data_IF_434818783145
#
_entry.id   IF_434818783145
#
_cell.length_a   1.000
_cell.length_b   1.000
_cell.length_c   1.000
_cell.angle_alpha   90.00
_cell.angle_beta   90.00
_cell.angle_gamma   90.00
#
_symmetry.space_group_name_H-M   'P 1'
#
loop_
_entity.id
_entity.type
_entity.pdbx_description
1 polymer ?
#
# COMPACT_ATOMS: atom_id res chain seq x y z
N UNK A 1 -26.03 0.82 -4.24
CA UNK A 1 -24.47 0.00 -4.19
C UNK A 1 -24.23 -0.24 -3.05
N UNK A 2 -23.46 -1.64 -3.28
CA UNK A 2 -23.00 -1.82 -1.40
C UNK A 2 -21.84 -1.28 -1.85
N UNK A 3 -21.03 -0.76 -2.22
CA UNK A 3 -20.00 0.10 -1.96
C UNK A 3 -19.72 1.41 -2.87
N UNK A 4 -19.06 2.63 -2.53
CA UNK A 4 -19.10 3.76 -2.49
C UNK A 4 -17.29 3.25 -2.74
N UNK A 5 -17.21 4.42 -3.83
CA UNK A 5 -15.60 4.48 -4.57
C UNK A 5 -14.62 5.59 -4.17
N UNK A 6 -13.86 5.69 -3.27
CA UNK A 6 -13.33 7.13 -3.04
C UNK A 6 -11.67 7.29 -3.38
N UNK A 7 -11.21 7.72 -4.17
CA UNK A 7 -9.97 8.67 -4.40
C UNK A 7 -9.48 9.24 -3.34
N UNK A 8 -8.52 8.54 -2.80
CA UNK A 8 -7.21 9.30 -2.12
C UNK A 8 -6.31 9.65 -2.37
N UNK A 9 -5.69 11.17 -2.20
CA UNK A 9 -4.29 11.46 -2.49
C UNK A 9 -3.91 12.20 -0.95
N UNK A 10 -2.85 11.41 -0.77
CA UNK A 10 -2.05 11.76 0.23
C UNK A 10 -0.90 12.19 0.22
N UNK A 11 -0.59 13.85 0.29
CA UNK A 11 0.82 14.35 0.27
C UNK A 11 2.06 13.90 1.17
N UNK A 12 3.09 13.36 0.49
CA UNK A 12 3.93 12.65 1.50
C UNK A 12 4.87 14.11 2.21
N UNK A 13 4.77 14.05 3.29
CA UNK A 13 5.67 15.00 4.25
C UNK A 13 7.11 14.24 4.41
N UNK A 14 7.52 13.14 4.03
CA UNK A 14 8.73 12.61 4.74
C UNK A 14 8.97 11.45 3.89
N UNK A 15 10.32 11.13 3.83
CA UNK A 15 10.69 9.91 3.33
C UNK A 15 9.82 8.97 3.85
N UNK A 16 9.74 7.72 2.67
CA UNK A 16 8.19 6.55 3.66
C UNK A 16 9.57 5.40 3.06
N UNK A 17 9.75 4.26 3.95
CA UNK A 17 10.30 3.00 4.06
C UNK A 17 8.79 2.32 3.80
N UNK A 18 9.31 0.88 2.94
CA UNK A 18 7.97 0.34 2.81
C UNK A 18 8.60 -0.70 2.63
N UNK A 19 9.13 -2.09 3.84
CA UNK A 19 9.85 -2.98 3.25
C UNK A 19 9.61 -4.05 2.60
N UNK A 20 10.96 -4.25 1.48
CA UNK A 20 10.57 -5.31 0.84
C UNK A 20 11.47 -6.83 0.84
N UNK A 21 12.55 -6.20 0.61
CA UNK A 21 14.39 -7.06 0.36
C UNK A 21 15.39 -6.55 1.18
N UNK A 22 16.06 -7.59 1.87
CA UNK A 22 17.45 -7.29 2.18
C UNK A 22 19.21 -7.15 1.57
N UNK A 23 19.43 -6.86 0.62
CA UNK A 23 20.55 -7.59 -0.09
C UNK A 23 21.86 -6.83 0.58
N UNK A 24 22.71 -7.70 1.67
CA UNK A 24 23.93 -7.53 2.61
C UNK A 24 23.45 -6.14 3.29
N UNK A 25 23.78 -5.05 3.23
CA UNK A 25 23.49 -3.83 4.13
C UNK A 25 22.38 -2.61 3.63
N UNK A 26 22.28 -2.99 2.16
CA UNK A 26 20.39 -2.54 1.85
C UNK A 26 19.73 -3.13 2.33
N UNK A 27 18.25 -2.10 2.41
CA UNK A 27 17.11 -2.44 3.06
C UNK A 27 16.51 -1.87 1.71
N UNK A 28 15.68 -2.69 0.77
CA UNK A 28 14.97 -2.25 -0.34
C UNK A 28 13.62 -1.74 0.19
N UNK A 29 13.12 -1.09 -0.68
CA UNK A 29 11.57 -0.73 -0.10
C UNK A 29 10.93 -0.74 -1.72
N UNK A 30 9.56 -1.37 -1.40
CA UNK A 30 8.74 -1.35 -2.59
C UNK A 30 8.06 0.28 -3.00
N UNK A 31 7.92 0.10 -4.65
CA UNK A 31 7.40 1.42 -5.06
C UNK A 31 5.98 1.36 -5.06
N UNK A 32 5.26 1.06 -4.05
CA UNK A 32 4.01 1.16 -4.05
C UNK A 32 3.80 0.88 -2.48
N UNK A 33 2.82 1.61 -2.01
CA UNK A 33 2.21 1.13 -0.84
C UNK A 33 1.32 -0.10 -0.79
N UNK A 34 1.36 -1.16 -0.03
CA UNK A 34 -0.05 -2.05 -0.21
C UNK A 34 -0.88 -1.92 0.71
N UNK A 35 -2.27 -2.45 0.23
CA UNK A 35 -3.38 -2.41 1.09
C UNK A 35 -3.24 -2.74 2.39
N UNK A 36 -2.07 -3.97 2.61
CA UNK A 36 -1.97 -3.88 3.73
C UNK A 36 -1.11 -3.34 4.55
N UNK A 37 -0.66 -2.50 4.17
CA UNK A 37 0.55 -1.15 5.40
C UNK A 37 -0.32 -0.08 5.17
N UNK A 38 -1.29 0.12 4.27
CA UNK A 38 -2.20 1.11 4.72
C UNK A 38 -3.74 0.51 5.27
N UNK A 39 -4.00 -0.91 5.35
CA UNK A 39 -4.67 -0.90 6.87
C UNK A 39 -4.13 -1.30 8.27
N UNK A 40 -3.37 -1.62 8.22
CA UNK A 40 -2.01 -1.21 9.48
C UNK A 40 -2.21 0.01 10.15
N UNK A 41 -1.82 0.96 9.25
CA UNK A 41 -1.65 1.93 9.24
C UNK A 41 -3.15 2.96 10.35
N UNK A 42 -4.58 2.42 9.14
CA UNK A 42 -5.51 3.19 9.58
C UNK A 42 -6.19 2.49 10.67
N UNK A 43 -5.86 1.33 10.42
CA UNK A 43 -6.32 0.15 12.12
C UNK A 43 -5.32 1.47 13.30
N UNK A 44 -4.26 0.93 13.02
CA UNK A 44 -3.55 1.63 14.31
C UNK A 44 -4.24 3.42 14.66
N UNK A 45 -4.95 3.64 13.30
CA UNK A 45 -5.12 5.33 14.33
C UNK A 45 -6.18 4.50 14.67
N UNK A 46 -7.61 4.32 13.61
CA UNK A 46 -8.95 4.27 14.08
C UNK A 46 -8.89 3.57 15.65
N UNK A 47 -8.22 2.25 15.90
CA UNK A 47 -7.86 1.77 17.43
C UNK A 47 -7.37 2.86 18.35
N UNK A 48 -6.76 3.80 18.10
CA UNK A 48 -6.11 4.67 19.00
C UNK A 48 -7.29 6.05 19.38
N UNK A 49 -8.05 6.15 18.06
CA UNK A 49 -8.84 7.20 18.10
C UNK A 49 -10.32 7.16 18.82
N UNK A 50 -10.69 6.05 18.27
CA UNK A 50 -12.19 5.48 18.39
C UNK A 50 -12.21 4.24 18.78
N UNK A 51 -11.27 3.35 18.91
CA UNK A 51 -11.22 2.11 19.41
C UNK A 51 -10.69 1.68 20.70
N UNK A 52 -10.60 2.21 21.56
CA UNK A 52 -10.11 2.23 23.50
C UNK A 52 -8.58 1.39 22.98
N UNK A 53 -8.12 1.68 22.29
CA UNK A 53 -6.69 0.66 21.70
C UNK A 53 -6.90 -0.67 21.32
N UNK A 54 -8.36 -1.33 20.98
CA UNK A 54 -8.57 -2.50 20.51
C UNK A 54 -8.07 -2.82 19.30
N UNK A 55 -7.05 -3.00 18.82
CA UNK A 55 -6.64 -3.23 17.75
C UNK A 55 -6.64 -4.51 16.99
N UNK A 56 -7.35 -5.39 17.59
CA UNK A 56 -7.80 -6.56 16.73
C UNK A 56 -9.50 -6.19 16.51
N UNK A 57 -10.33 -5.96 17.77
CA UNK A 57 -11.41 -5.72 16.89
C UNK A 57 -11.67 -4.11 15.87
N UNK A 58 -10.87 -3.47 16.18
CA UNK A 58 -10.92 -2.37 15.19
C UNK A 58 -10.57 -3.17 13.43
N UNK A 59 -8.99 -4.10 13.27
CA UNK A 59 -8.99 -4.07 12.12
C UNK A 59 -10.12 -5.50 11.69
N UNK A 60 -10.79 -5.92 11.98
CA UNK A 60 -12.33 -6.82 11.84
C UNK A 60 -12.64 -5.86 11.17
N UNK A 61 -13.11 -4.95 12.22
CA UNK A 61 -14.23 -4.19 11.78
C UNK A 61 -13.61 -3.04 10.34
N UNK A 62 -12.61 -3.05 10.05
CA UNK A 62 -12.01 -2.29 8.64
C UNK A 62 -11.96 -3.34 7.58
N UNK A 63 -11.39 -4.77 8.25
CA UNK A 63 -11.75 -5.93 6.88
C UNK A 63 -13.39 -6.36 6.66
N UNK A 64 -14.14 -5.48 7.25
CA UNK A 64 -15.47 -5.70 6.99
C UNK A 64 -16.07 -4.69 6.00
N UNK A 65 -15.56 -3.43 6.82
CA UNK A 65 -16.70 -1.88 6.25
C UNK A 65 -15.34 -1.96 4.58
N UNK A 66 -14.22 -1.82 4.68
CA UNK A 66 -13.26 -1.19 3.51
C UNK A 66 -12.10 -2.11 2.69
N UNK A 67 -12.12 -2.30 1.79
CA UNK A 67 -11.52 -2.83 0.84
C UNK A 67 -10.41 -1.44 0.33
N UNK A 68 -8.91 -2.01 -0.39
CA UNK A 68 -8.17 -0.97 -0.73
C UNK A 68 -7.73 -0.99 -1.91
N UNK A 69 -7.48 -0.28 -2.58
CA UNK A 69 -6.20 -0.09 -4.17
C UNK A 69 -5.20 -0.11 -3.40
N UNK A 70 -4.01 -0.75 -4.17
CA UNK A 70 -2.71 -0.15 -3.90
C UNK A 70 -2.31 1.19 -3.70
N UNK A 71 -1.36 1.77 -3.39
CA UNK A 71 -1.37 3.23 -3.32
C UNK A 71 -0.04 3.53 -3.81
N UNK A 72 0.04 4.65 -5.23
CA UNK A 72 1.35 4.44 -6.12
C UNK A 72 1.68 6.02 -5.76
N UNK A 73 3.28 6.16 -5.94
CA UNK A 73 3.65 7.69 -5.96
C UNK A 73 3.29 8.27 -7.09
N UNK A 74 3.15 9.75 -7.02
CA UNK A 74 2.56 10.46 -8.28
C UNK A 74 3.39 11.69 -7.88
N UNK A 75 3.40 12.92 -9.07
CA UNK A 75 3.85 14.24 -8.69
C UNK A 75 2.82 15.16 -9.66
N UNK A 76 1.64 13.91 -9.20
CA UNK A 76 0.31 14.90 -9.56
C UNK A 76 -0.61 14.26 -8.71
N UNK A 77 -1.20 15.46 -7.93
CA UNK A 77 -1.92 14.86 -6.91
C UNK A 77 -3.46 14.55 -7.09
N UNK A 78 -3.81 14.29 -8.44
CA UNK A 78 -5.35 14.05 -8.89
C UNK A 78 -5.07 12.52 -9.74
N UNK A 79 -3.85 11.96 -10.28
CA UNK A 79 -4.10 11.06 -11.18
C UNK A 79 -2.55 10.10 -10.88
N UNK A 80 -2.36 8.95 -11.21
CA UNK A 80 -0.87 8.30 -11.08
C UNK A 80 -0.46 8.55 -12.49
N UNK A 81 0.62 9.03 -12.90
CA UNK A 81 0.99 9.39 -14.01
C UNK A 81 2.56 8.16 -14.57
N UNK A 82 2.84 7.69 -13.88
CA UNK A 82 4.13 6.28 -13.81
C UNK A 82 3.64 5.43 -13.16
N UNK A 83 3.31 4.58 -13.72
CA UNK A 83 3.89 3.05 -12.85
C UNK A 83 5.01 2.42 -12.84
N UNK A 84 5.37 1.38 -11.59
CA UNK A 84 6.68 1.08 -11.49
C UNK A 84 7.84 0.16 -12.74
N UNK A 85 6.59 -0.21 -13.42
CA UNK A 85 7.05 -1.47 -14.16
C UNK A 85 6.67 -0.96 -15.66
N UNK A 86 6.48 0.27 -16.08
CA UNK A 86 5.72 1.01 -17.61
C UNK A 86 7.55 1.34 -17.74
N UNK A 87 7.82 2.31 -16.77
CA UNK A 87 9.31 2.60 -16.98
C UNK A 87 9.94 2.90 -15.94
N UNK A 88 10.62 1.68 -15.50
CA UNK A 88 11.40 1.34 -14.32
C UNK A 88 12.18 2.73 -13.79
N UNK A 89 13.50 2.64 -15.00
CA UNK A 89 14.60 3.50 -14.61
C UNK A 89 14.40 4.66 -14.21
N UNK A 90 13.05 5.62 -15.00
CA UNK A 90 12.54 6.58 -15.00
C UNK A 90 11.52 6.83 -13.27
N UNK A 91 11.19 5.84 -12.79
CA UNK A 91 10.07 5.46 -12.00
C UNK A 91 11.13 5.80 -10.48
N UNK A 92 12.56 4.82 -10.81
CA UNK A 92 13.32 5.20 -9.80
C UNK A 92 14.11 6.22 -9.91
N UNK A 93 14.53 7.06 -11.00
CA UNK A 93 15.21 8.22 -10.66
C UNK A 93 14.47 9.00 -10.08
N UNK A 94 12.96 8.90 -10.35
CA UNK A 94 11.93 10.26 -9.83
C UNK A 94 11.85 10.18 -8.67
N UNK A 95 11.35 8.93 -8.16
CA UNK A 95 10.82 8.62 -6.68
C UNK A 95 11.55 8.30 -5.46
N UNK A 96 12.48 7.33 -5.81
CA UNK A 96 13.15 6.71 -5.25
C UNK A 96 14.64 6.86 -4.83
N UNK A 97 15.15 6.92 -3.29
CA UNK A 97 15.92 7.60 -2.41
C UNK A 97 16.52 6.78 -1.94
N UNK A 98 17.43 6.74 -1.18
CA UNK A 98 18.67 5.72 -0.36
C UNK A 98 18.74 7.05 1.08
N UNK A 99 18.96 6.50 1.89
CA UNK A 99 20.01 7.17 3.12
C UNK A 99 20.88 5.72 3.62
N UNK A 100 22.16 6.50 4.26
CA UNK A 100 23.00 5.74 4.94
C UNK A 100 23.17 6.06 6.44
N UNK A 101 22.81 4.86 7.17
CA UNK A 101 22.71 4.88 8.96
C UNK A 101 23.64 4.09 9.52
N UNK A 102 24.21 4.77 10.18
CA UNK A 102 25.07 4.01 11.52
C UNK A 102 24.38 4.05 13.03
N UNK A 103 24.58 2.96 13.53
CA UNK A 103 24.62 3.20 15.28
C UNK A 103 26.01 3.69 15.84
N UNK A 104 25.37 4.33 16.85
CA UNK A 104 26.30 5.07 17.42
C UNK A 104 26.64 4.25 18.81
N UNK A 105 28.07 3.77 19.10
CA UNK A 105 28.67 3.33 20.41
C UNK A 105 29.12 4.63 21.02
N UNK A 106 27.79 4.73 22.21
CA UNK A 106 27.70 6.06 22.91
C UNK A 106 28.87 6.00 24.37
N UNK A 107 29.23 4.89 24.59
CA UNK A 107 30.48 5.09 25.49
C UNK A 107 31.95 5.16 25.30
N UNK A 108 32.03 4.65 23.83
CA UNK A 108 33.09 4.84 22.95
C UNK A 108 33.52 6.13 21.79
N UNK A 109 32.33 6.84 21.41
CA UNK A 109 31.68 7.55 20.97
C UNK A 109 32.47 7.30 19.25
N UNK A 110 32.14 6.12 18.69
CA UNK A 110 32.51 5.36 17.57
C UNK A 110 30.89 4.75 16.81
N UNK A 111 31.43 4.73 15.38
CA UNK A 111 30.13 4.06 15.19
C UNK A 111 30.25 2.62 15.82
N UNK A 112 29.29 2.05 15.72
CA UNK A 112 28.98 0.67 16.19
C UNK A 112 29.34 -0.23 15.30
N UNK A 113 30.70 -1.29 15.22
CA UNK A 113 30.79 -1.98 14.94
C UNK A 113 29.64 -3.25 13.77
N UNK A 114 29.77 -3.20 12.25
CA UNK A 114 28.28 -3.74 11.47
C UNK A 114 27.32 -3.37 11.52
N UNK A 115 26.90 -1.89 12.06
CA UNK A 115 25.77 -1.53 12.23
C UNK A 115 25.34 -0.21 11.17
N UNK A 116 26.30 -0.41 10.03
CA UNK A 116 26.15 0.25 8.61
C UNK A 116 25.39 -0.13 7.84
N UNK A 117 23.95 0.52 7.84
CA UNK A 117 22.98 0.04 7.01
C UNK A 117 23.02 0.97 5.59
N UNK A 118 22.57 0.64 4.60
CA UNK A 118 21.39 1.77 3.77
C UNK A 118 19.75 1.56 3.44
N UNK A 119 19.09 2.37 3.49
CA UNK A 119 17.77 2.35 3.06
C UNK A 119 17.13 2.87 2.51
N UNK A 120 16.44 2.46 1.45
CA UNK A 120 16.12 3.16 -0.13
C UNK A 120 14.53 3.22 0.61
N UNK A 121 13.84 4.45 -0.19
CA UNK A 121 12.60 4.91 0.78
C UNK A 121 11.97 5.82 -0.55
N UNK A 122 10.81 5.89 -1.37
CA UNK A 122 10.01 7.02 -1.39
C UNK A 122 9.93 8.21 -1.10
N UNK A 123 10.36 9.46 -1.80
CA UNK A 123 11.27 10.53 -1.24
C UNK A 123 9.80 11.27 -1.53
N UNK A 124 9.68 12.33 -0.52
CA UNK A 124 8.58 13.27 -0.42
C UNK A 124 8.62 14.26 -1.63
N UNK A 125 9.52 14.62 -2.34
CA UNK A 125 10.12 15.75 -3.39
C UNK A 125 10.18 14.31 -4.67
N UNK A 126 10.21 14.87 -5.87
CA UNK A 126 10.86 14.24 -7.37
C UNK A 126 12.39 14.56 -6.97
N UNK A 127 13.07 13.98 -7.42
CA UNK A 127 14.55 14.61 -8.03
C UNK A 127 14.40 16.36 -8.72
N UNK A 128 13.10 16.13 -9.41
CA UNK A 128 13.39 17.67 -10.32
C UNK A 128 12.49 18.51 -9.41
N UNK A 129 12.50 17.78 -8.21
CA UNK A 129 11.74 19.00 -6.66
C UNK A 129 10.22 19.54 -6.65
N UNK A 130 9.46 18.56 -7.74
CA UNK A 130 7.94 19.06 -6.99
C UNK A 130 7.52 17.44 -6.27
N UNK A 131 5.92 18.03 -5.62
CA UNK A 131 5.57 16.98 -4.40
C UNK A 131 5.85 15.73 -5.00
N UNK A 132 5.69 14.90 -4.21
CA UNK A 132 5.54 13.61 -4.34
C UNK A 132 3.92 13.00 -3.90
N UNK A 133 2.93 12.67 -4.32
CA UNK A 133 1.52 12.38 -3.73
C UNK A 133 1.61 10.94 -3.66
N UNK A 134 0.90 9.90 -2.69
CA UNK A 134 0.56 8.70 -2.64
C UNK A 134 -0.69 8.80 -2.93
N UNK A 135 -1.17 7.88 -4.22
CA UNK A 135 -2.60 8.36 -4.83
C UNK A 135 -3.11 6.75 -5.16
N UNK A 136 -4.48 6.35 -4.08
CA UNK A 136 -4.62 4.86 -4.89
C UNK A 136 -6.20 5.57 -4.59
N UNK A 137 -7.28 4.29 -3.96
CA UNK A 137 -8.41 3.96 -3.80
C UNK A 137 -8.95 3.23 -2.57
N UNK A 138 -10.01 4.05 -1.70
CA UNK A 138 -10.73 3.05 -1.02
C UNK A 138 -12.12 2.96 -1.00
N UNK A 139 -12.64 1.38 -0.87
CA UNK A 139 -13.89 1.29 -1.06
C UNK A 139 -14.81 1.10 0.52
N UNK A 140 -15.72 1.80 0.30
CA UNK A 140 -16.28 2.03 1.40
C UNK A 140 -17.48 1.03 1.33
N UNK A 141 -17.89 0.23 2.27
CA UNK A 141 -19.00 -0.51 2.02
C UNK A 141 -20.28 0.00 2.55
N UNK A 142 -21.35 0.48 2.35
CA UNK A 142 -22.98 1.44 2.73
C UNK A 142 -22.65 1.46 4.26
N UNK A 143 -22.53 0.07 4.88
CA UNK A 143 -23.08 -0.26 6.21
C UNK A 143 -21.65 0.69 7.14
N UNK A 144 -20.50 1.10 6.51
CA UNK A 144 -19.60 1.33 7.28
C UNK A 144 -19.85 2.56 8.24
N UNK A 145 -19.53 2.43 9.58
CA UNK A 145 -19.41 3.53 10.39
C UNK A 145 -18.03 3.70 10.84
N UNK A 146 -16.80 3.40 10.23
CA UNK A 146 -15.60 4.02 10.59
C UNK A 146 -15.52 5.24 10.31
N UNK A 147 -14.76 6.43 11.20
CA UNK A 147 -14.45 7.67 11.03
C UNK A 147 -13.11 7.63 10.27
N UNK A 148 -13.16 6.83 8.89
CA UNK A 148 -11.55 6.58 8.20
C UNK A 148 -10.85 7.70 7.21
N UNK A 149 -12.33 8.71 7.38
CA UNK A 149 -11.67 9.95 6.51
C UNK A 149 -11.16 11.10 7.23
N UNK A 150 -11.28 11.04 8.71
CA UNK A 150 -10.64 12.00 9.76
C UNK A 150 -9.48 11.24 10.09
N UNK A 151 -9.26 9.57 10.19
CA UNK A 151 -7.84 9.25 10.47
C UNK A 151 -6.96 9.01 9.26
N UNK A 152 -7.57 9.12 8.21
CA UNK A 152 -7.04 9.70 7.24
C UNK A 152 -5.13 10.85 7.18
N UNK A 153 -5.89 11.95 7.77
CA UNK A 153 -5.36 13.22 7.78
C UNK A 153 -4.23 12.86 9.20
N UNK A 154 -4.68 12.16 9.75
CA UNK A 154 -3.13 11.78 11.01
C UNK A 154 -2.35 10.41 10.79
N UNK A 155 -2.50 9.75 9.30
CA UNK A 155 -1.43 8.43 9.14
C UNK A 155 -0.08 8.68 9.42
N UNK A 156 0.70 7.94 9.21
CA UNK A 156 2.33 7.43 9.72
C UNK A 156 2.10 6.35 8.66
N UNK A 157 2.88 5.66 7.97
CA UNK A 157 2.44 4.86 6.97
C UNK A 157 4.36 4.44 6.75
N UNK A 158 4.62 2.92 7.04
CA UNK A 158 5.50 2.18 6.47
C UNK A 158 6.45 2.28 8.13
N UNK A 159 7.84 1.75 7.40
CA UNK A 159 9.18 1.77 8.51
C UNK A 159 9.87 2.68 9.15
N UNK A 160 10.52 2.79 9.86
CA UNK A 160 11.67 3.92 10.04
C UNK A 160 10.92 4.88 10.77
N UNK A 161 9.62 4.90 11.35
CA UNK A 161 8.71 5.70 12.15
C UNK A 161 9.27 6.64 12.86
N UNK A 162 10.00 6.17 13.71
CA UNK A 162 11.10 6.94 15.56
C UNK A 162 11.73 7.85 14.42
N UNK A 163 12.41 8.03 13.26
CA UNK A 163 13.10 8.41 12.57
C UNK A 163 12.14 9.62 11.71
N UNK A 164 10.96 9.56 12.36
CA UNK A 164 9.84 10.85 11.58
C UNK A 164 9.65 10.29 10.06
N UNK A 165 9.85 9.13 9.82
CA UNK A 165 9.48 8.95 8.20
C UNK A 165 8.13 8.33 8.20
N UNK A 166 7.31 8.44 6.70
CA UNK A 166 6.12 8.10 6.52
C UNK A 166 5.04 8.99 6.84
N UNK A 167 5.38 10.13 7.21
CA UNK A 167 4.55 11.33 7.25
C UNK A 167 3.51 11.22 6.18
N UNK A 168 2.48 11.50 6.36
CA UNK A 168 1.69 11.82 5.06
C UNK A 168 0.46 12.80 5.36
N UNK A 169 -0.12 13.49 4.85
CA UNK A 169 -1.55 14.77 4.69
C UNK A 169 -2.19 14.59 4.18
N UNK A 170 -3.53 14.87 4.19
CA UNK A 170 -4.69 14.90 2.90
C UNK A 170 -5.36 15.85 2.74
N UNK A 171 -5.39 16.76 1.97
CA UNK A 171 -5.91 18.04 1.57
C UNK A 171 -7.36 17.87 1.73
N UNK A 172 -8.05 18.90 2.71
CA UNK A 172 -9.04 19.05 3.15
C UNK A 172 -10.28 19.13 1.78
N UNK A 173 -10.07 19.58 0.90
CA UNK A 173 -10.55 19.66 -0.67
C UNK A 173 -10.55 18.83 -1.86
N UNK A 174 -9.40 17.82 -1.67
CA UNK A 174 -8.97 16.88 -3.03
C UNK A 174 -8.42 16.26 -2.45
N UNK A 175 -8.33 15.75 -0.99
CA UNK A 175 -7.44 14.60 -0.67
C UNK A 175 -8.01 13.37 -0.73
N UNK A 176 -9.35 13.29 -0.46
CA UNK A 176 -10.80 12.45 -0.62
C UNK A 176 -11.81 12.59 -1.43
N UNK A 177 -12.16 12.19 -2.70
CA UNK A 177 -13.44 12.07 -3.49
C UNK A 177 -13.79 11.37 -3.85
N UNK A 178 -14.95 11.15 -3.77
CA UNK A 178 -15.72 9.74 -4.14
C UNK A 178 -15.63 9.90 -5.60
N UNK A 179 -15.66 9.10 -6.22
CA UNK A 179 -15.65 8.89 -7.90
C UNK A 179 -16.03 7.47 -8.00
N UNK A 180 -16.59 7.42 -9.81
CA UNK A 180 -17.56 6.56 -10.11
C UNK A 180 -16.55 5.38 -10.60
N UNK A 181 -15.42 5.85 -10.49
CA UNK A 181 -14.08 4.41 -11.62
C UNK A 181 -13.10 4.54 -10.90
N UNK A 182 -11.97 3.97 -11.19
CA UNK A 182 -10.62 4.43 -10.82
C UNK A 182 -10.01 4.86 -12.12
N UNK A 183 -9.36 5.90 -11.65
CA UNK A 183 -8.57 6.92 -12.46
C UNK A 183 -7.25 5.87 -13.47
N UNK A 184 -7.27 5.00 -13.63
CA UNK A 184 -6.26 4.54 -14.63
C UNK A 184 -7.31 3.55 -15.54
N UNK A 185 -6.82 3.99 -16.70
CA UNK A 185 -7.31 2.94 -18.22
C UNK A 185 -7.33 1.67 -18.40
N UNK A 186 -7.90 1.07 -18.09
CA UNK A 186 -8.06 -0.62 -18.63
C UNK A 186 -8.85 -1.13 -17.50
N UNK A 187 -9.33 -0.64 -16.52
CA UNK A 187 -9.24 -0.99 -15.02
C UNK A 187 -11.14 -0.84 -14.78
N UNK A 188 -12.26 -1.61 -15.08
CA UNK A 188 -13.19 -1.14 -14.57
C UNK A 188 -13.65 -1.97 -13.43
N UNK A 189 -14.61 -1.06 -12.73
CA UNK A 189 -15.06 -1.27 -11.77
C UNK A 189 -16.41 -1.68 -11.42
N UNK A 190 -17.08 -3.03 -10.73
CA UNK A 190 -18.48 -2.79 -10.03
C UNK A 190 -18.82 -2.23 -9.09
N UNK A 191 -19.36 -1.70 -7.99
CA UNK A 191 -19.36 -1.86 -6.85
C UNK A 191 -21.52 -2.44 -6.08
N UNK A 192 -21.82 -2.84 -6.93
CA UNK A 192 -22.56 -3.48 -6.70
C UNK A 192 -23.04 -5.01 -6.00
N UNK A 193 -21.70 -5.60 -5.87
CA UNK A 193 -21.82 -6.82 -5.43
C UNK A 193 -21.20 -7.07 -4.24
N UNK A 194 -21.48 -8.26 -3.76
CA UNK A 194 -20.68 -8.76 -2.26
C UNK A 194 -19.89 -8.03 -1.81
N UNK A 195 -18.51 -8.12 -3.06
CA UNK A 195 -16.84 -7.51 -2.85
C UNK A 195 -17.17 -6.72 -3.92
N UNK A 196 -16.07 -5.66 -4.01
CA UNK A 196 -15.67 -4.41 -5.16
C UNK A 196 -15.44 -5.58 -6.45
N UNK A 197 -15.26 -5.41 -7.29
CA UNK A 197 -14.96 -6.31 -8.58
C UNK A 197 -14.30 -5.40 -9.46
N UNK A 198 -13.29 -5.21 -9.95
CA UNK A 198 -12.45 -5.13 -10.99
C UNK A 198 -12.29 -6.21 -11.96
N UNK A 199 -12.32 -5.37 -13.28
CA UNK A 199 -12.01 -5.93 -14.69
C UNK A 199 -10.67 -5.44 -15.15
N UNK A 200 -9.89 -6.52 -15.52
CA UNK A 200 -8.62 -6.31 -15.81
C UNK A 200 -8.53 -6.30 -17.13
N UNK A 201 -8.12 -5.52 -18.33
CA UNK A 201 -7.81 -5.85 -19.68
C UNK A 201 -6.76 -6.66 -19.86
N UNK A 202 -6.30 -7.32 -20.99
CA UNK A 202 -5.43 -8.04 -21.44
C UNK A 202 -4.02 -6.93 -21.15
N UNK A 203 -4.33 -5.79 -22.10
CA UNK A 203 -3.59 -4.90 -22.52
C UNK A 203 -2.62 -4.51 -20.87
N UNK A 204 -3.19 -4.29 -19.95
CA UNK A 204 -2.94 -3.63 -18.89
C UNK A 204 -2.35 -4.45 -17.92
N UNK A 205 -1.63 -4.45 -16.99
CA UNK A 205 -0.60 -5.35 -15.52
C UNK A 205 -1.79 -5.03 -14.72
N UNK A 206 -2.24 -6.50 -13.74
CA UNK A 206 -2.68 -5.61 -12.53
C UNK A 206 -1.64 -4.80 -11.27
N UNK A 207 -2.30 -3.83 -10.78
CA UNK A 207 -2.32 -3.03 -10.29
C UNK A 207 -2.27 -3.06 -8.67
N UNK A 208 -2.41 -4.72 -8.46
CA UNK A 208 -1.82 -5.35 -6.50
C UNK A 208 -1.92 -6.73 -7.17
N UNK A 209 -1.42 -7.07 -5.82
CA UNK A 209 -1.04 -8.42 -5.66
C UNK A 209 -2.58 -9.35 -6.17
N UNK A 210 -2.66 -10.07 -7.02
CA UNK A 210 -3.53 -11.45 -7.26
C UNK A 210 -3.18 -12.72 -6.88
N UNK A 211 -3.78 -12.96 -5.58
CA UNK A 211 -3.84 -14.80 -5.28
C UNK A 211 -3.57 -15.52 -6.17
N UNK A 212 -2.16 -16.03 -6.34
CA UNK A 212 -2.11 -17.27 -7.59
C UNK A 212 -3.13 -18.26 -7.18
N UNK A 213 -3.93 -18.84 -8.47
CA UNK A 213 -4.68 -19.79 -8.57
C UNK A 213 -4.57 -20.85 -9.50
N UNK A 214 -4.93 -21.72 -9.89
CA UNK A 214 -4.85 -22.41 -11.30
C UNK A 214 -5.89 -21.58 -12.34
N UNK A 215 -6.38 -21.10 -11.94
CA UNK A 215 -7.39 -20.22 -12.79
C UNK A 215 -7.01 -19.51 -13.70
N UNK A 216 -5.72 -19.09 -13.27
CA UNK A 216 -5.12 -17.44 -13.21
C UNK A 216 -3.80 -17.52 -14.02
N UNK A 217 -3.01 -18.50 -13.08
CA UNK A 217 -1.44 -19.24 -12.99
C UNK A 217 -0.87 -19.31 -14.69
N UNK A 218 -1.74 -20.54 -15.47
CA UNK A 218 -1.55 -20.77 -16.79
C UNK A 218 -1.56 -19.54 -17.35
N UNK A 219 -2.42 -18.35 -17.14
CA UNK A 219 -2.74 -17.13 -18.10
C UNK A 219 -1.74 -16.22 -17.90
N UNK A 220 -0.43 -16.20 -16.51
CA UNK A 220 0.61 -15.46 -16.38
C UNK A 220 1.59 -15.01 -17.58
N UNK A 221 1.32 -13.91 -18.57
CA UNK A 221 2.77 -13.63 -19.35
C UNK A 221 3.87 -13.47 -18.76
N UNK A 222 4.16 -12.53 -17.47
CA UNK A 222 5.24 -12.05 -17.17
C UNK A 222 4.69 -11.32 -15.96
N UNK A 223 5.36 -11.25 -14.80
CA UNK A 223 5.13 -11.22 -13.43
C UNK A 223 6.40 -11.75 -12.47
N UNK A 224 6.51 -11.78 -10.92
CA UNK A 224 6.76 -12.27 -9.87
C UNK A 224 5.77 -12.87 -9.73
N UNK A 225 6.36 -14.11 -8.98
CA UNK A 225 5.48 -14.52 -7.87
C UNK A 225 6.30 -14.49 -6.44
N UNK A 226 5.31 -13.58 -5.42
CA UNK A 226 6.08 -13.91 -3.78
C UNK A 226 5.08 -13.86 -2.89
N UNK A 227 5.19 -14.52 -1.67
CA UNK A 227 4.60 -14.85 -0.58
C UNK A 227 4.18 -13.53 0.28
N UNK A 228 2.93 -13.02 0.30
CA UNK A 228 2.39 -12.09 1.09
C UNK A 228 2.38 -12.74 2.44
N UNK A 229 2.96 -11.83 3.77
CA UNK A 229 3.20 -12.72 4.76
C UNK A 229 3.14 -11.30 4.91
N UNK A 230 2.61 -11.12 6.59
CA UNK A 230 2.22 -9.76 7.35
C UNK A 230 2.44 -10.36 9.27
N UNK A 231 2.69 -9.26 10.01
CA UNK A 231 3.00 -9.90 11.06
C UNK A 231 1.83 -8.93 12.25
N UNK A 232 1.01 -10.17 12.55
CA UNK A 232 -0.18 -9.56 13.20
C UNK A 232 -0.29 -9.69 14.69
N UNK A 233 -1.44 -8.45 14.48
CA UNK A 233 -1.43 -8.83 16.67
C UNK A 233 -2.55 -9.27 16.78
N UNK A 234 -2.69 -10.25 17.81
CA UNK A 234 -3.66 -11.23 18.24
C UNK A 234 -3.88 -11.03 19.73
N UNK A 235 -3.19 -10.28 20.43
CA UNK A 235 -2.74 -10.36 21.81
C UNK A 235 -2.32 -8.89 22.14
N UNK A 236 -3.16 -7.90 23.65
CA UNK A 236 -2.56 -6.57 22.85
C UNK A 236 -1.07 -6.47 23.91
N UNK A 237 -0.46 -7.53 24.32
CA UNK A 237 0.76 -7.36 25.35
C UNK A 237 1.52 -7.70 23.96
N UNK A 238 1.84 -8.13 22.76
CA UNK A 238 2.88 -8.44 21.83
C UNK A 238 2.28 -8.34 20.42
N UNK A 239 2.47 -6.54 20.05
CA UNK A 239 2.60 -6.00 18.57
C UNK A 239 3.57 -7.25 17.62
N UNK A 240 2.42 -7.50 16.60
CA UNK A 240 3.40 -8.52 15.15
C UNK A 240 4.37 -9.58 15.90
N UNK A 241 3.27 -10.58 17.14
CA UNK A 241 3.79 -11.54 17.38
C UNK A 241 3.72 -13.11 16.75
N UNK A 242 2.22 -12.91 15.90
CA UNK A 242 2.16 -13.59 14.71
C UNK A 242 2.26 -13.75 13.48
N UNK A 243 2.63 -14.56 12.72
CA UNK A 243 2.93 -14.33 11.16
C UNK A 243 1.82 -14.95 10.88
N UNK A 244 1.15 -14.11 9.83
CA UNK A 244 0.14 -14.48 8.58
C UNK A 244 -0.02 -15.75 8.07
N UNK A 245 -0.63 -16.96 7.80
CA UNK A 245 -0.56 -17.47 6.74
C UNK A 245 0.18 -16.67 5.43
N UNK A 246 0.94 -17.62 4.69
CA UNK A 246 1.48 -16.93 3.62
C UNK A 246 0.41 -17.38 1.95
N UNK A 247 0.05 -16.04 1.80
CA UNK A 247 -0.69 -15.91 1.00
C UNK A 247 0.40 -16.11 -0.86
N UNK A 248 -0.06 -16.91 -1.46
CA UNK A 248 0.91 -16.98 -2.63
C UNK A 248 0.21 -15.84 -4.11
N UNK A 249 1.22 -15.14 -3.85
CA UNK A 249 0.65 -13.91 -4.88
C UNK A 249 1.86 -13.64 -6.38
N UNK A 250 0.79 -13.33 -7.41
CA UNK A 250 1.67 -12.27 -8.55
C UNK A 250 1.41 -11.13 -7.81
N UNK A 251 2.84 -10.81 -8.16
CA UNK A 251 2.95 -9.38 -7.94
C UNK A 251 2.65 -8.18 -8.96
N UNK A 252 1.86 -7.18 -8.58
CA UNK A 252 1.72 -5.78 -9.24
C UNK A 252 3.05 -5.51 -9.98
N UNK A 253 2.16 -5.81 -11.13
CA UNK A 253 2.91 -5.34 -12.73
C UNK A 253 2.91 -6.81 -13.44
N UNK A 254 2.18 -7.77 -12.98
CA UNK A 254 2.12 -8.81 -14.16
C UNK A 254 1.07 -8.88 -14.45
N UNK A 255 1.21 -9.06 -16.56
CA UNK A 255 0.53 -9.46 -17.26
C UNK A 255 -0.29 -10.06 -17.55
N UNK A 256 -1.33 -10.54 -17.50
CA UNK A 256 -2.26 -11.95 -18.02
C UNK A 256 -2.49 -11.89 -19.64
N UNK A 257 -2.38 -12.98 -20.27
CA UNK A 257 -3.09 -13.22 -21.81
C UNK A 257 -4.57 -13.03 -22.31
N UNK A 258 -5.29 -12.93 -21.68
CA UNK A 258 -6.69 -12.70 -21.83
C UNK A 258 -7.30 -11.99 -20.41
N UNK A 259 -8.56 -11.25 -20.86
CA UNK A 259 -9.11 -10.34 -19.90
C UNK A 259 -9.29 -11.23 -18.39
N UNK A 260 -9.48 -10.46 -17.42
CA UNK A 260 -10.01 -11.34 -15.99
C UNK A 260 -10.70 -10.43 -15.32
N UNK A 261 -11.47 -11.04 -14.31
CA UNK A 261 -12.24 -10.28 -13.26
C UNK A 261 -12.05 -11.01 -12.27
N UNK A 262 -11.60 -9.57 -11.34
CA UNK A 262 -11.17 -9.92 -9.59
C UNK A 262 -12.31 -9.26 -9.22
N UNK A 263 -12.38 -10.20 -7.72
CA UNK A 263 -12.73 -9.51 -6.73
C UNK A 263 -11.73 -8.83 -5.43
N UNK A 264 -12.22 -7.79 -5.34
CA UNK A 264 -11.22 -7.10 -4.59
C UNK A 264 -11.21 -7.67 -2.98
N UNK A 265 -10.50 -8.43 -2.45
CA UNK A 265 -10.64 -8.72 -0.87
C UNK A 265 -9.82 -8.00 -0.13
N UNK A 266 -9.96 -8.33 1.37
CA UNK A 266 -9.21 -8.07 2.54
C UNK A 266 -7.87 -7.55 2.04
N UNK A 267 -7.05 -6.21 2.61
CA UNK A 267 -6.34 -5.59 2.37
C UNK A 267 -5.44 -5.67 0.93
N UNK A 268 -6.71 -5.44 0.23
CA UNK A 268 -6.19 -5.03 -1.01
C UNK A 268 -6.09 -5.89 -2.17
N UNK A 269 -5.88 -7.26 -1.63
CA UNK A 269 -5.29 -8.41 -2.68
C UNK A 269 -6.34 -8.91 -3.48
N UNK A 270 -6.32 -9.07 -4.67
CA UNK A 270 -7.48 -9.49 -5.58
C UNK A 270 -7.29 -11.31 -5.90
N UNK A 271 -8.88 -11.70 -6.05
CA UNK A 271 -8.90 -12.93 -6.16
C UNK A 271 -9.58 -13.15 -7.63
N UNK A 272 -9.31 -14.28 -8.20
CA UNK A 272 -10.20 -14.83 -9.40
C UNK A 272 -11.71 -14.77 -8.91
N UNK A 273 -12.39 -14.00 -10.02
CA UNK A 273 -14.06 -14.16 -9.96
C UNK A 273 -13.91 -15.30 -10.67
N UNK A 274 -14.87 -16.41 -10.10
CA UNK A 274 -15.39 -17.80 -10.77
C UNK A 274 -16.71 -17.16 -11.61
#
# INVERSE_FOLDING_TARGET
MSWELHRVSLKLLSPMHIGWRKIGNLQQTRYYVPGRTLWGALTARLARDYGDFDYSKTGIDVDKSLRFSYFYPSDNEEKIDLLPWERKDEFEWKYIGSTVNTALDLGARIADEGSLHETEYIAPKTRDGKQVYLIGNIFEHKDCALNWEDALSKLQIGGERTYGWGRVETDESKGCVQVAQIDLDGYDIELNEEFPVIKLSRSHSAISHVLADNQIDSSALSGNIEPLIGLETTREERFGAEISAAQICWTPGTKFSKDHTFLIGEKGIWKSKS
#
